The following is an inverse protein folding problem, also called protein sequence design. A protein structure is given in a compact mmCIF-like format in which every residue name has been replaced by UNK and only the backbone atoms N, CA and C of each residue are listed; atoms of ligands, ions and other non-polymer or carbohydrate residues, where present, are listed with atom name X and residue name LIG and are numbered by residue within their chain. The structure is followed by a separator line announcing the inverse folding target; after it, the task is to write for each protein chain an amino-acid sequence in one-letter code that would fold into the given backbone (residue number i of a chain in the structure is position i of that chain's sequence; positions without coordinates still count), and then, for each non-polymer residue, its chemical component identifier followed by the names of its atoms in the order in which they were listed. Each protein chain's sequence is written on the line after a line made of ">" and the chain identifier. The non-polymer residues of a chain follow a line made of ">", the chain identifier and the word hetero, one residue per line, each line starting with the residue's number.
data_IF_977823551803
#
_entry.id   IF_977823551803
#
_cell.length_a   1.000
_cell.length_b   1.000
_cell.length_c   1.000
_cell.angle_alpha   90.00
_cell.angle_beta   90.00
_cell.angle_gamma   90.00
#
_symmetry.space_group_name_H-M   'P 1'
#
loop_
_entity.id
_entity.type
_entity.pdbx_description
1 polymer ?
#
# COMPACT_ATOMS: atom_id res chain seq x y z
N UNK A 1 -10.82 -13.05 -0.14
CA UNK A 1 -10.62 -12.09 -0.96
C UNK A 1 -8.98 -11.25 -1.02
N UNK A 2 -8.71 -10.97 -2.40
CA UNK A 2 -7.31 -10.39 -2.87
C UNK A 2 -7.80 -8.83 -2.51
N UNK A 3 -7.14 -7.90 -1.97
CA UNK A 3 -7.02 -6.21 -1.87
C UNK A 3 -5.84 -6.11 -2.87
N UNK A 4 -5.86 -4.66 -3.10
CA UNK A 4 -4.70 -3.80 -3.53
C UNK A 4 -5.13 -2.59 -2.67
N UNK A 5 -4.40 -2.17 -2.14
CA UNK A 5 -4.25 -0.84 -0.72
C UNK A 5 -2.99 -0.12 -1.42
N UNK A 6 -3.69 1.51 -1.83
CA UNK A 6 -2.91 2.37 -2.06
C UNK A 6 -1.96 2.87 -1.15
N UNK A 7 -0.79 3.49 -1.24
CA UNK A 7 0.13 3.69 -0.73
C UNK A 7 -0.63 4.77 0.54
N UNK A 8 -0.84 5.23 0.21
CA UNK A 8 -1.67 6.76 0.78
C UNK A 8 -2.56 5.83 2.06
N UNK A 9 -3.54 4.88 1.89
CA UNK A 9 -3.50 3.89 3.18
C UNK A 9 -2.73 3.53 4.05
N UNK A 10 -1.61 3.05 3.92
CA UNK A 10 -0.59 2.86 4.88
C UNK A 10 -0.18 3.83 5.86
N UNK A 11 0.15 4.88 4.59
CA UNK A 11 0.07 6.33 5.47
C UNK A 11 -0.56 6.90 6.50
N UNK A 12 -2.04 7.05 5.86
CA UNK A 12 -3.24 7.41 6.80
C UNK A 12 -3.35 5.99 8.11
N UNK A 13 -3.10 5.22 7.75
CA UNK A 13 -2.92 4.56 9.08
C UNK A 13 -1.94 4.48 9.96
N UNK A 14 -1.02 4.91 9.51
CA UNK A 14 0.49 5.29 10.50
C UNK A 14 -0.09 6.67 11.05
N UNK A 15 -0.45 8.18 10.24
CA UNK A 15 -0.17 9.06 10.53
C UNK A 15 -1.71 9.25 12.00
N UNK A 16 -2.44 8.10 12.15
CA UNK A 16 -4.04 8.26 12.86
C UNK A 16 -4.34 6.69 13.04
N UNK A 17 -3.38 5.94 14.07
CA UNK A 17 -3.64 4.55 14.27
C UNK A 17 -4.53 4.21 14.55
N UNK A 18 -5.56 5.13 15.25
CA UNK A 18 -6.74 4.62 15.84
C UNK A 18 -7.99 5.05 15.02
N UNK A 19 -7.50 5.22 13.51
CA UNK A 19 -8.73 6.18 12.56
C UNK A 19 -9.28 5.00 11.79
N UNK A 20 -10.11 5.28 11.24
CA UNK A 20 -10.63 4.06 9.94
C UNK A 20 -9.75 3.49 9.17
N UNK A 21 -8.71 4.08 8.56
CA UNK A 21 -7.63 3.16 7.54
C UNK A 21 -6.98 2.19 8.34
N UNK A 22 -7.09 2.48 9.70
CA UNK A 22 -5.80 1.73 10.77
C UNK A 22 -6.81 0.42 11.24
N UNK A 23 -8.28 0.15 11.13
CA UNK A 23 -8.56 -0.80 10.77
C UNK A 23 -9.18 -1.44 9.66
N UNK A 24 -8.69 -0.82 8.54
CA UNK A 24 -8.25 -1.49 7.50
C UNK A 24 -6.97 -2.63 7.52
N UNK A 25 -6.10 -2.39 8.04
CA UNK A 25 -4.60 -2.86 8.12
C UNK A 25 -5.10 -3.45 8.95
N UNK A 26 -6.15 -3.63 10.62
CA UNK A 26 -6.44 -4.74 11.87
C UNK A 26 -6.73 -5.31 10.82
N UNK A 27 -7.92 -5.72 10.19
CA UNK A 27 -8.68 -6.54 9.08
C UNK A 27 -7.40 -7.55 8.38
N UNK A 28 -6.72 -6.43 7.66
CA UNK A 28 -5.86 -7.24 6.95
C UNK A 28 -5.09 -8.68 7.86
N UNK A 29 -4.64 -7.87 8.94
CA UNK A 29 -3.54 -8.87 9.99
C UNK A 29 -4.75 -9.63 10.63
N UNK A 30 -5.83 -9.80 10.73
CA UNK A 30 -6.60 -10.75 11.48
C UNK A 30 -7.03 -11.41 10.11
N UNK A 31 -6.64 -11.36 8.74
CA UNK A 31 -6.95 -12.38 7.93
C UNK A 31 -8.29 -12.15 7.20
N UNK A 32 -9.07 -10.94 7.73
CA UNK A 32 -10.37 -10.95 6.88
C UNK A 32 -10.03 -10.67 5.50
N UNK A 33 -9.11 -10.30 4.96
CA UNK A 33 -8.72 -10.47 3.55
C UNK A 33 -7.36 -10.44 3.58
N UNK A 34 -6.97 -10.83 2.31
CA UNK A 34 -5.40 -10.66 1.50
C UNK A 34 -4.66 -9.38 1.16
N UNK A 35 -3.49 -8.91 0.90
CA UNK A 35 -3.42 -7.97 0.93
C UNK A 35 -2.27 -8.00 -0.30
N UNK A 36 -2.16 -7.76 -1.73
CA UNK A 36 -1.93 -7.73 -2.91
C UNK A 36 -0.60 -6.70 -2.99
N UNK A 37 1.01 -6.54 -3.25
CA UNK A 37 1.17 -5.19 -3.43
C UNK A 37 2.40 -6.06 -4.74
N UNK A 38 3.35 -4.84 -5.40
CA UNK A 38 4.56 -5.00 -6.73
C UNK A 38 5.30 -4.24 -6.17
N UNK A 39 6.49 -4.79 -6.65
CA UNK A 39 7.76 -3.79 -6.63
C UNK A 39 7.47 -2.60 -6.50
N UNK A 40 6.61 -1.87 -7.64
CA UNK A 40 6.21 -0.33 -7.96
C UNK A 40 6.11 0.46 -6.61
N UNK A 41 4.78 -0.61 -5.84
CA UNK A 41 3.94 -0.39 -5.09
C UNK A 41 4.72 0.04 -3.69
N UNK A 42 5.99 -1.13 -3.65
CA UNK A 42 6.32 -0.74 -2.24
C UNK A 42 7.48 0.24 -2.73
N UNK A 43 8.28 0.53 -3.93
CA UNK A 43 9.27 1.70 -3.78
C UNK A 43 8.07 2.88 -3.77
N UNK A 44 6.96 2.68 -4.09
CA UNK A 44 6.14 4.29 -3.73
C UNK A 44 6.29 4.50 -2.51
N UNK A 45 5.55 3.16 -1.62
CA UNK A 45 5.42 3.48 -0.04
C UNK A 45 6.91 3.96 0.29
N UNK A 46 7.99 3.53 -0.05
CA UNK A 46 9.17 3.39 0.74
C UNK A 46 9.45 5.04 0.36
N UNK A 47 10.02 5.50 -0.97
CA UNK A 47 9.78 7.26 -1.81
C UNK A 47 8.67 7.96 -0.22
N UNK A 48 7.71 7.94 -0.60
CA UNK A 48 6.37 8.46 -0.33
C UNK A 48 6.94 8.87 1.34
N UNK A 49 6.97 7.76 2.08
CA UNK A 49 7.61 7.97 4.01
C UNK A 49 8.57 8.82 4.08
N UNK A 50 9.21 8.63 2.96
CA UNK A 50 10.58 9.72 3.16
C UNK A 50 10.49 10.95 2.70
N UNK A 51 9.20 11.22 2.55
CA UNK A 51 9.10 12.68 2.13
C UNK A 51 9.06 13.31 3.84
N UNK A 52 10.33 14.73 3.49
CA UNK A 52 10.27 15.48 5.36
C UNK A 52 9.04 16.24 6.04
N UNK A 53 7.52 15.79 4.98
CA UNK A 53 6.50 16.28 5.81
C UNK A 53 5.79 14.87 6.59
N UNK A 54 6.67 14.05 6.31
CA UNK A 54 6.05 12.56 7.03
C UNK A 54 7.47 12.23 7.99
N UNK A 55 8.21 12.76 7.99
CA UNK A 55 8.86 12.61 8.70
C UNK A 55 9.46 12.84 10.18
N UNK A 56 8.53 14.34 9.99
CA UNK A 56 8.30 14.84 11.23
C UNK A 56 7.58 14.50 12.34
N UNK A 57 6.31 13.58 11.39
CA UNK A 57 5.35 13.40 11.71
C UNK A 57 5.38 11.81 12.22
N UNK A 58 5.93 10.81 11.65
CA UNK A 58 6.30 9.32 11.86
C UNK A 58 7.24 9.12 12.06
N UNK A 59 8.06 8.37 13.40
CA UNK A 59 9.17 7.88 14.24
C UNK A 59 9.54 7.06 13.03
N UNK A 60 10.91 6.81 12.63
CA UNK A 60 11.45 6.27 11.85
C UNK A 60 11.01 5.07 11.98
N UNK A 61 11.19 3.88 13.00
CA UNK A 61 10.58 2.93 13.50
C UNK A 61 9.58 2.35 13.20
N UNK A 62 8.34 2.99 13.43
CA UNK A 62 7.31 2.67 12.94
C UNK A 62 7.41 2.80 11.16
N UNK A 63 7.97 3.51 10.64
CA UNK A 63 8.02 3.54 8.89
C UNK A 63 9.05 2.22 8.57
N UNK A 64 9.61 1.43 9.36
CA UNK A 64 10.53 0.21 9.28
C UNK A 64 9.85 -0.67 9.58
N UNK A 65 8.52 -0.74 10.59
CA UNK A 65 8.11 -1.38 11.24
C UNK A 65 6.97 -2.03 10.06
N UNK A 66 6.04 -1.02 9.77
CA UNK A 66 5.54 -0.57 8.40
C UNK A 66 5.96 -1.71 7.21
N UNK A 67 6.86 -1.00 6.57
CA UNK A 67 7.12 -1.65 5.25
C UNK A 67 7.88 -3.18 5.30
N UNK A 68 8.31 -3.43 6.41
CA UNK A 68 8.65 -4.60 6.95
C UNK A 68 7.39 -5.66 7.00
N UNK A 69 6.09 -5.47 7.34
CA UNK A 69 5.04 -5.57 7.91
C UNK A 69 4.47 -5.71 6.11
N UNK A 70 4.30 -4.51 5.08
CA UNK A 70 3.73 -4.84 4.23
C UNK A 70 4.65 -5.88 3.06
N UNK A 71 6.28 -5.76 3.38
CA UNK A 71 7.34 -7.15 2.47
C UNK A 71 6.72 -8.28 2.99
N UNK A 72 6.48 -8.28 4.31
CA UNK A 72 6.29 -9.88 4.83
C UNK A 72 5.15 -10.89 4.96
N UNK A 73 3.73 -9.60 4.88
CA UNK A 73 2.80 -10.46 5.49
C UNK A 73 2.04 -10.16 4.28
N UNK A 74 2.19 -9.51 3.01
CA UNK A 74 1.30 -9.61 1.65
C UNK A 74 1.81 -10.23 0.45
N UNK A 75 0.91 -10.82 -0.41
CA UNK A 75 1.35 -11.34 -1.79
C UNK A 75 1.75 -10.28 -2.19
N UNK A 76 3.33 -10.62 -2.65
CA UNK A 76 3.95 -10.19 -4.08
C UNK A 76 3.29 -10.70 -5.35
N UNK A 77 2.93 -9.92 -6.27
CA UNK A 77 2.79 -9.34 -7.19
C UNK A 77 3.88 -9.27 -8.34
N UNK A 78 4.10 -9.85 -9.34
CA UNK A 78 5.09 -8.82 -10.45
C UNK A 78 4.66 -7.78 -11.22
N UNK A 79 5.11 -6.45 -10.99
CA UNK A 79 4.63 -5.39 -11.80
C UNK A 79 4.29 -6.04 -12.98
N UNK A 80 3.07 -5.56 -14.10
CA UNK A 80 2.51 -5.68 -14.94
C UNK A 80 2.37 -4.74 -16.15
N UNK A 81 2.87 -4.97 -17.27
CA UNK A 81 2.42 -4.02 -18.48
C UNK A 81 1.15 -3.24 -18.36
N UNK A 82 1.17 -2.44 -18.71
CA UNK A 82 -0.54 -1.29 -18.66
C UNK A 82 -0.98 -2.19 -19.95
N UNK A 83 -1.45 -2.91 -19.51
CA UNK A 83 -2.79 -3.63 -20.38
C UNK A 83 -4.32 -2.70 -20.39
N UNK A 84 -4.25 -1.85 -19.22
CA UNK A 84 -5.98 -1.49 -18.92
C UNK A 84 -6.48 -0.27 -19.96
N UNK A 85 -7.78 -0.10 -20.13
CA UNK A 85 -8.58 0.65 -21.12
C UNK A 85 -9.03 1.40 -19.86
N UNK A 86 -9.15 1.19 -18.51
CA UNK A 86 -9.58 2.16 -17.12
C UNK A 86 -8.55 2.65 -16.54
N UNK A 87 -9.07 4.21 -16.73
CA UNK A 87 -7.22 5.05 -16.45
C UNK A 87 -8.49 5.77 -14.61
N UNK A 88 -7.73 5.98 -13.73
CA UNK A 88 -7.30 6.18 -12.45
C UNK A 88 -7.57 7.92 -12.90
N UNK A 89 -7.91 8.63 -12.24
CA UNK A 89 -8.38 10.44 -11.81
C UNK A 89 -6.99 10.69 -11.95
N UNK A 90 -5.58 9.99 -11.03
CA UNK A 90 -4.23 10.22 -11.03
C UNK A 90 -3.87 9.16 -12.41
N UNK A 91 -3.10 9.91 -13.08
CA UNK A 91 -2.72 8.46 -14.13
C UNK A 91 -1.03 8.11 -13.29
N UNK A 92 -0.77 8.18 -12.01
CA UNK A 92 0.04 7.89 -11.19
C UNK A 92 -0.47 6.86 -10.67
N UNK A 93 -1.65 6.65 -10.23
CA UNK A 93 -2.02 5.41 -9.85
C UNK A 93 -2.67 4.31 -10.64
N UNK A 94 -2.78 4.72 -12.19
CA UNK A 94 -2.90 3.25 -13.16
C UNK A 94 -2.54 1.79 -12.88
N UNK A 95 -0.97 2.09 -12.00
CA UNK A 95 -1.17 0.50 -11.83
C UNK A 95 -1.81 0.11 -10.97
N UNK A 96 -2.14 0.22 -10.13
CA UNK A 96 -2.92 -0.47 -8.54
C UNK A 96 -3.95 -0.86 -9.73
N UNK A 97 -4.81 -0.02 -10.79
CA UNK A 97 -5.71 -0.33 -11.39
C UNK A 97 -5.12 -2.14 -12.02
N UNK A 98 -3.87 -1.78 -12.81
CA UNK A 98 -3.54 -3.10 -13.61
C UNK A 98 -3.45 -4.17 -12.43
N UNK A 99 -2.80 -3.64 -11.11
CA UNK A 99 -2.16 -4.94 -10.38
C UNK A 99 -3.70 -5.50 -9.94
N UNK A 100 -4.50 -4.59 -9.18
CA UNK A 100 -5.69 -5.44 -8.69
C UNK A 100 -6.47 -6.30 -10.04
N UNK A 101 -6.31 -6.05 -11.28
CA UNK A 101 -7.22 -7.00 -12.63
C UNK A 101 -6.17 -8.08 -12.80
N UNK A 102 -4.85 -7.64 -12.54
CA UNK A 102 -3.74 -9.30 -13.11
C UNK A 102 -4.13 -10.42 -12.06
N UNK A 103 -4.33 -9.82 -10.34
CA UNK A 103 -4.34 -10.69 -9.38
C UNK A 103 -5.10 -11.05 -8.47
N UNK A 104 -6.47 -10.89 -9.14
CA UNK A 104 -7.82 -11.50 -9.08
C UNK A 104 -7.69 -13.17 -8.85
#
# INVERSE_FOLDING_TARGET
>A
MRVVLDVNIYISALLNRNGPLANVIRAWLLGNFEVVVSPKLLEELERALNYRKLQKRILPSEVHQLLRLVRFESIISKDAEDTTTIRSADPGDDYLIVLAQTTR
#
